data_IF_933683747546
#
_entry.id   IF_933683747546
#
_cell.length_a   1.000
_cell.length_b   1.000
_cell.length_c   1.000
_cell.angle_alpha   90.00
_cell.angle_beta   90.00
_cell.angle_gamma   90.00
#
_symmetry.space_group_name_H-M   'P 1'
#
loop_
_entity.id
_entity.type
_entity.pdbx_description
1 polymer ?
#
# COMPACT_ATOMS: atom_id res chain seq x y z
N UNK A 1 5.60 -7.00 -19.29
CA UNK A 1 4.50 -7.07 -17.90
C UNK A 1 2.81 -7.30 -18.79
N UNK A 2 2.03 -7.45 -18.48
CA UNK A 2 0.65 -7.42 -18.80
C UNK A 2 0.26 -5.93 -18.74
N UNK A 3 -0.80 -5.46 -20.12
CA UNK A 3 -1.48 -4.47 -19.61
C UNK A 3 -2.60 -4.13 -18.78
N UNK A 4 -2.34 -3.18 -17.79
CA UNK A 4 -3.45 -3.14 -16.54
C UNK A 4 -4.73 -2.28 -17.43
N UNK A 5 -6.05 -3.00 -17.50
CA UNK A 5 -6.76 -2.57 -17.38
C UNK A 5 -7.55 -1.17 -16.84
N UNK A 6 -8.29 -0.05 -16.94
CA UNK A 6 -8.76 0.98 -16.30
C UNK A 6 -9.30 0.63 -15.00
N UNK A 7 -10.55 -0.48 -15.03
CA UNK A 7 -10.93 -1.08 -13.55
C UNK A 7 -9.41 -1.78 -13.08
N UNK A 8 -8.96 -2.37 -13.09
CA UNK A 8 -7.34 -3.20 -12.47
C UNK A 8 -6.54 -1.79 -11.87
N UNK A 9 -6.48 -0.54 -12.62
CA UNK A 9 -6.18 0.06 -11.96
C UNK A 9 -7.07 1.18 -10.86
N UNK A 10 -8.46 1.70 -10.76
CA UNK A 10 -9.05 1.65 -10.16
C UNK A 10 -8.78 0.97 -8.81
N UNK A 11 -8.82 -0.02 -8.94
CA UNK A 11 -8.53 -1.23 -8.04
C UNK A 11 -7.69 -1.03 -6.96
N UNK A 12 -6.29 -1.17 -8.01
CA UNK A 12 -4.95 -0.92 -7.12
C UNK A 12 -5.26 0.41 -6.66
N UNK A 13 -5.21 1.86 -7.16
CA UNK A 13 -5.04 3.37 -6.15
C UNK A 13 -6.15 2.78 -5.05
N UNK A 14 -7.66 2.05 -5.10
CA UNK A 14 -8.76 2.24 -3.93
C UNK A 14 -7.73 1.16 -3.03
N UNK A 15 -7.20 -0.05 -3.42
CA UNK A 15 -6.37 -0.83 -2.37
C UNK A 15 -5.39 -0.03 -2.10
N UNK A 16 -4.68 0.64 -2.75
CA UNK A 16 -3.57 1.96 -1.65
C UNK A 16 -3.93 2.46 -0.89
N UNK A 17 -5.34 3.47 -0.82
CA UNK A 17 -5.94 4.42 0.12
C UNK A 17 -6.26 3.55 0.94
N UNK A 18 -6.89 2.15 0.62
CA UNK A 18 -7.25 1.76 2.17
C UNK A 18 -5.68 1.08 2.92
N UNK A 19 -5.08 0.46 2.35
CA UNK A 19 -3.66 0.38 2.92
C UNK A 19 -3.04 1.31 3.82
N UNK A 20 -2.98 2.63 3.24
CA UNK A 20 -2.43 3.87 3.55
C UNK A 20 -3.46 4.81 4.98
N UNK A 21 -4.80 4.38 4.69
CA UNK A 21 -6.05 4.56 5.70
C UNK A 21 -5.53 3.71 7.32
N UNK A 22 -5.00 2.33 6.75
CA UNK A 22 -5.11 1.41 7.60
C UNK A 22 -3.74 1.51 8.72
N UNK A 23 -2.69 2.06 7.83
CA UNK A 23 -1.41 2.35 8.29
C UNK A 23 -1.93 3.70 9.49
N UNK A 24 -2.37 4.55 8.99
CA UNK A 24 -2.57 5.64 9.60
C UNK A 24 -3.23 5.01 11.44
N UNK A 25 -4.10 4.45 11.34
CA UNK A 25 -4.83 3.93 12.54
C UNK A 25 -3.80 3.17 13.17
N UNK A 26 -2.95 2.17 12.73
CA UNK A 26 -2.06 1.55 13.08
C UNK A 26 -1.39 2.06 14.19
N UNK A 27 -0.88 3.39 13.24
CA UNK A 27 0.15 4.39 13.90
C UNK A 27 -0.40 4.89 14.92
N UNK A 28 -1.72 5.36 14.74
CA UNK A 28 -2.20 6.34 16.19
C UNK A 28 -2.72 4.91 17.28
N UNK A 29 -2.94 3.75 17.05
CA UNK A 29 -3.65 3.20 17.61
C UNK A 29 -2.44 2.66 18.73
N UNK A 30 -0.83 2.31 18.13
CA UNK A 30 0.01 1.33 18.95
C UNK A 30 0.88 2.31 20.19
N UNK A 31 0.94 3.28 20.27
CA UNK A 31 0.98 3.48 21.50
C UNK A 31 -0.03 3.30 22.67
N UNK A 32 -0.85 2.76 22.49
CA UNK A 32 -2.27 2.70 23.31
C UNK A 32 -1.94 1.04 24.14
N UNK A 33 -0.90 0.35 23.32
CA UNK A 33 -0.65 -0.80 23.72
C UNK A 33 0.08 -0.67 24.71
N UNK A 34 -0.14 -1.52 26.21
CA UNK A 34 0.35 -1.57 26.77
C UNK A 34 1.04 -3.04 27.28
N UNK A 35 0.98 -4.01 26.99
CA UNK A 35 0.97 -5.24 26.60
C UNK A 35 2.12 -5.15 25.65
N UNK A 36 3.59 -5.78 26.45
CA UNK A 36 4.80 -5.33 25.16
C UNK A 36 5.05 -6.63 24.03
N UNK A 37 4.28 -7.85 24.17
CA UNK A 37 4.40 -8.29 23.40
C UNK A 37 3.46 -8.72 21.81
N UNK A 38 2.23 -7.73 22.11
CA UNK A 38 1.37 -6.80 21.77
C UNK A 38 1.86 -5.94 20.64
N UNK A 39 2.50 -4.88 21.68
CA UNK A 39 2.87 -3.67 20.58
C UNK A 39 4.48 -4.09 20.00
N UNK A 40 4.99 -5.27 20.35
CA UNK A 40 6.50 -5.27 19.45
C UNK A 40 5.88 -6.26 18.02
N UNK A 41 4.47 -7.04 18.04
CA UNK A 41 3.69 -7.60 16.99
C UNK A 41 2.89 -6.42 16.32
N UNK A 42 2.57 -5.65 16.64
CA UNK A 42 1.82 -4.52 15.92
C UNK A 42 3.02 -3.66 15.15
N UNK A 43 3.63 -3.64 16.21
CA UNK A 43 4.97 -2.89 15.05
C UNK A 43 5.04 -3.09 14.21
N UNK A 44 5.39 -4.56 14.24
CA UNK A 44 5.97 -5.57 12.97
C UNK A 44 4.83 -5.61 12.31
N UNK A 45 3.29 -5.56 12.69
CA UNK A 45 2.64 -5.64 11.35
C UNK A 45 2.36 -3.99 10.41
N UNK A 46 3.07 -3.07 11.29
CA UNK A 46 2.88 -1.79 10.81
C UNK A 46 4.02 -1.39 9.67
N UNK A 47 5.33 -2.41 10.45
CA UNK A 47 6.48 -2.12 9.01
C UNK A 47 5.84 -2.87 8.44
N UNK A 48 5.57 -3.99 8.09
CA UNK A 48 4.86 -5.40 7.20
C UNK A 48 3.82 -3.89 6.06
N UNK A 49 2.94 -3.09 6.60
CA UNK A 49 1.99 -2.71 5.86
C UNK A 49 2.92 -1.14 5.36
N UNK A 50 3.69 -1.02 5.87
CA UNK A 50 4.93 -0.13 4.90
C UNK A 50 5.45 0.01 3.61
N UNK A 51 5.56 -2.00 4.10
CA UNK A 51 6.18 -2.44 3.05
C UNK A 51 5.12 -2.73 1.63
N UNK A 52 3.92 -2.99 2.02
CA UNK A 52 2.68 -2.93 1.29
C UNK A 52 2.59 -2.18 0.37
N UNK A 53 2.44 -0.38 0.85
CA UNK A 53 2.27 0.53 0.27
C UNK A 53 3.37 0.57 -0.61
N UNK A 54 4.66 0.78 -0.57
CA UNK A 54 5.72 0.72 -1.04
C UNK A 54 5.59 0.40 -2.18
N UNK A 55 5.16 -1.46 -2.18
CA UNK A 55 5.31 -2.00 -3.50
C UNK A 55 3.86 -1.98 -4.39
N UNK A 56 2.46 -1.58 -3.82
CA UNK A 56 1.76 -1.01 -4.21
C UNK A 56 1.76 0.15 -5.22
N UNK A 57 2.81 1.30 -4.42
CA UNK A 57 3.19 2.41 -5.11
C UNK A 57 4.01 1.96 -6.53
N UNK A 58 4.87 1.27 -6.35
CA UNK A 58 6.12 1.08 -6.90
C UNK A 58 5.38 -0.13 -8.02
N UNK A 59 4.61 -0.99 -7.97
CA UNK A 59 3.80 -1.76 -9.18
C UNK A 59 2.92 -0.72 -10.13
N UNK A 60 2.23 0.30 -9.32
CA UNK A 60 1.08 1.35 -9.79
C UNK A 60 2.48 2.07 -10.95
N UNK A 61 3.19 2.76 -10.54
CA UNK A 61 4.18 3.63 -11.21
C UNK A 61 5.11 2.93 -12.66
N UNK A 62 5.11 1.55 -12.13
CA UNK A 62 6.59 0.89 -13.25
C UNK A 62 4.86 0.57 -14.54
N UNK A 63 3.97 0.61 -14.09
CA UNK A 63 2.55 -0.01 -15.56
C UNK A 63 2.06 1.22 -15.71
N UNK A 64 2.06 2.61 -15.04
CA UNK A 64 1.54 3.34 -15.58
C UNK A 64 2.74 4.48 -16.62
N UNK A 65 3.78 4.55 -16.35
CA UNK A 65 4.83 5.01 -17.16
C UNK A 65 4.71 4.34 -18.45
N UNK A 66 4.47 2.64 -18.55
CA UNK A 66 4.30 2.39 -19.69
C UNK A 66 3.26 2.55 -20.96
N UNK A 67 2.29 3.51 -20.46
CA UNK A 67 1.37 3.85 -21.73
C UNK A 67 1.49 5.53 -22.01
N UNK A 68 2.86 5.96 -21.99
CA UNK A 68 3.14 7.11 -22.60
C UNK A 68 3.81 6.90 -23.80
N UNK A 69 4.19 5.53 -24.75
CA UNK A 69 4.54 4.88 -25.38
C UNK A 69 3.41 4.80 -26.80
N UNK A 70 3.42 5.39 -27.53
CA UNK A 70 2.67 5.04 -29.14
C UNK A 70 1.34 5.72 -29.65
N UNK A 71 1.18 6.70 -29.60
CA UNK A 71 0.13 7.52 -30.56
C UNK A 71 1.00 7.79 -31.61
N UNK A 72 1.44 7.09 -32.55
CA UNK A 72 1.70 7.38 -34.02
C UNK A 72 0.52 6.92 -34.68
#
# INVERSE_FOLDING_TARGET
MRKITPGENLSLNTLLQMETNALAVAKAGVNAITDPQLKSSAQSGITATQARIMGLQQFITENHLINTGEVH
#
